data_IF_731493114666
#
_entry.id   IF_731493114666
#
_cell.length_a   1.000
_cell.length_b   1.000
_cell.length_c   1.000
_cell.angle_alpha   90.00
_cell.angle_beta   90.00
_cell.angle_gamma   90.00
#
_symmetry.space_group_name_H-M   'P 1'
#
loop_
_entity.id
_entity.type
_entity.pdbx_description
1 polymer ?
#
# COMPACT_ATOMS: atom_id res chain seq x y z
N UNK A 1 58.20 16.91 6.13
CA UNK A 1 58.56 15.57 6.07
C UNK A 1 58.04 15.13 4.93
N UNK A 2 58.72 14.52 3.90
CA UNK A 2 58.51 13.23 2.85
C UNK A 2 56.62 12.91 2.57
N UNK A 3 56.02 12.66 1.42
CA UNK A 3 56.67 12.83 -0.10
C UNK A 3 55.39 12.12 -1.07
N UNK A 4 55.13 11.96 -2.24
CA UNK A 4 55.90 13.11 -3.33
C UNK A 4 55.03 13.03 -4.47
N UNK A 5 55.14 13.80 -5.29
CA UNK A 5 54.35 13.30 -6.49
C UNK A 5 54.75 12.63 -7.53
N UNK A 6 53.84 11.88 -8.24
CA UNK A 6 54.51 11.04 -9.45
C UNK A 6 52.98 11.16 -10.30
N UNK A 7 53.08 11.69 -11.57
CA UNK A 7 52.73 11.81 -13.13
C UNK A 7 52.83 10.57 -13.52
N UNK A 8 52.14 9.53 -14.40
CA UNK A 8 52.73 8.78 -15.32
C UNK A 8 51.67 8.84 -16.14
N UNK A 9 50.97 9.68 -17.29
CA UNK A 9 50.19 9.21 -18.52
C UNK A 9 51.01 7.85 -19.25
N UNK A 10 50.08 7.50 -20.31
CA UNK A 10 50.42 6.67 -20.96
C UNK A 10 49.62 4.90 -20.70
N UNK A 11 48.55 4.21 -21.36
CA UNK A 11 48.28 4.91 -22.87
C UNK A 11 47.09 4.52 -23.27
N UNK A 12 46.64 4.75 -24.10
CA UNK A 12 45.12 4.21 -25.11
C UNK A 12 45.34 2.62 -25.35
N UNK A 13 44.07 1.89 -24.89
CA UNK A 13 44.72 1.12 -25.93
C UNK A 13 42.32 0.64 -26.39
N UNK A 14 42.85 0.97 -27.53
CA UNK A 14 41.35 1.55 -28.51
C UNK A 14 41.53 -0.50 -29.07
N UNK A 15 40.04 -0.73 -29.08
CA UNK A 15 39.44 -1.98 -30.41
C UNK A 15 40.50 -3.30 -29.79
N UNK A 16 39.92 -4.17 -29.87
CA UNK A 16 39.69 -5.21 -29.72
C UNK A 16 38.27 -6.17 -30.04
N UNK A 17 37.71 -5.26 -31.29
CA UNK A 17 36.26 -5.93 -31.69
C UNK A 17 37.08 -7.78 -32.27
N UNK A 18 37.30 -8.27 -31.75
CA UNK A 18 37.21 -10.44 -31.81
C UNK A 18 35.84 -10.72 -32.76
N UNK A 19 36.15 -10.87 -34.21
CA UNK A 19 35.11 -10.63 -35.03
C UNK A 19 34.23 -12.48 -34.18
N UNK A 20 33.12 -12.33 -34.10
CA UNK A 20 32.14 -12.54 -34.66
C UNK A 20 30.60 -12.21 -34.54
N UNK A 21 29.49 -11.75 -35.44
CA UNK A 21 28.23 -11.67 -34.76
C UNK A 21 27.89 -10.19 -33.84
N UNK A 22 27.62 -9.35 -34.36
CA UNK A 22 26.37 -8.47 -34.46
C UNK A 22 26.14 -7.64 -32.97
N UNK A 23 27.55 -6.75 -32.81
CA UNK A 23 26.79 -5.91 -32.08
C UNK A 23 25.66 -4.58 -32.98
N UNK A 24 24.59 -4.66 -32.25
CA UNK A 24 23.66 -3.75 -32.52
C UNK A 24 23.86 -2.71 -31.55
N UNK A 25 25.26 -1.68 -31.75
CA UNK A 25 25.63 -0.46 -31.27
C UNK A 25 24.83 0.96 -31.28
N UNK A 26 23.37 1.00 -31.16
CA UNK A 26 22.52 1.79 -31.08
C UNK A 26 22.80 2.87 -30.11
N UNK A 27 24.14 3.88 -30.47
CA UNK A 27 23.89 5.08 -29.54
C UNK A 27 22.71 5.97 -29.78
N UNK A 28 21.85 6.30 -28.46
CA UNK A 28 21.57 7.43 -28.53
C UNK A 28 21.69 8.27 -27.41
N UNK A 29 22.43 9.38 -28.12
CA UNK A 29 23.41 10.65 -26.52
C UNK A 29 22.45 11.57 -26.77
N UNK A 30 21.87 11.69 -25.01
CA UNK A 30 21.69 13.02 -24.46
C UNK A 30 21.54 12.98 -23.16
N UNK A 31 21.99 13.36 -22.00
CA UNK A 31 23.09 14.67 -21.84
C UNK A 31 22.84 15.01 -20.77
N UNK A 32 23.75 15.16 -20.01
CA UNK A 32 24.13 15.69 -18.29
C UNK A 32 22.99 14.87 -17.19
N UNK A 33 23.96 14.74 -16.17
CA UNK A 33 23.27 14.14 -15.00
C UNK A 33 22.25 12.92 -14.71
N UNK A 34 22.79 12.13 -15.10
CA UNK A 34 22.07 10.23 -14.83
C UNK A 34 23.25 9.42 -14.36
N UNK A 35 23.06 9.24 -12.31
CA UNK A 35 23.94 8.16 -12.06
C UNK A 35 23.02 6.85 -12.38
N UNK A 36 23.21 6.30 -14.13
CA UNK A 36 22.60 5.11 -14.26
C UNK A 36 23.13 4.13 -13.95
N UNK A 37 22.95 3.25 -12.88
CA UNK A 37 23.48 2.28 -12.65
C UNK A 37 23.20 1.30 -13.71
N UNK A 38 23.87 0.63 -14.66
CA UNK A 38 24.00 0.04 -16.13
C UNK A 38 22.95 -1.30 -15.40
N UNK A 39 22.34 -2.14 -15.77
CA UNK A 39 21.73 -3.28 -15.67
C UNK A 39 22.52 -4.18 -16.33
N UNK A 40 23.05 -5.12 -15.38
CA UNK A 40 23.72 -6.41 -15.76
C UNK A 40 23.14 -6.82 -17.32
N UNK A 41 24.37 -6.73 -17.82
CA UNK A 41 23.45 -7.58 -19.41
C UNK A 41 23.62 -9.29 -19.10
N UNK A 42 21.93 -9.81 -18.57
CA UNK A 42 21.58 -11.16 -18.52
C UNK A 42 21.52 -11.46 -19.88
N UNK A 43 21.87 -13.26 -19.77
CA UNK A 43 21.69 -13.77 -21.06
C UNK A 43 20.77 -13.96 -21.51
N UNK A 44 20.62 -14.10 -22.64
CA UNK A 44 18.42 -14.57 -22.89
C UNK A 44 18.28 -16.01 -22.73
N UNK A 45 18.91 -16.62 -22.29
CA UNK A 45 18.29 -17.76 -20.94
C UNK A 45 18.42 -17.72 -20.04
N UNK A 46 19.05 -16.65 -19.34
CA UNK A 46 19.43 -15.99 -17.64
C UNK A 46 18.08 -15.46 -17.06
N UNK A 47 17.62 -15.42 -15.80
CA UNK A 47 16.82 -14.98 -14.78
C UNK A 47 17.74 -14.62 -13.54
N UNK A 48 17.79 -13.46 -13.09
CA UNK A 48 18.65 -12.88 -12.04
C UNK A 48 17.54 -13.20 -10.77
N UNK A 49 18.00 -14.20 -10.34
CA UNK A 49 17.08 -13.59 -8.58
C UNK A 49 18.39 -12.81 -7.56
N UNK A 50 17.48 -12.01 -7.17
CA UNK A 50 18.68 -10.72 -6.05
C UNK A 50 17.56 -10.53 -4.97
N UNK A 51 18.21 -9.98 -3.83
CA UNK A 51 18.14 -10.31 -2.70
C UNK A 51 18.14 -8.65 -2.05
N UNK A 52 17.71 -8.33 -0.29
CA UNK A 52 17.81 -7.47 0.16
C UNK A 52 19.22 -6.66 -0.45
N UNK A 53 20.58 -7.15 0.25
CA UNK A 53 21.72 -6.78 -0.28
C UNK A 53 21.90 -6.26 -1.77
N UNK A 54 21.00 -6.53 -2.60
CA UNK A 54 21.48 -6.08 -4.24
C UNK A 54 19.91 -5.19 -4.31
N UNK A 55 18.98 -4.63 -3.51
CA UNK A 55 18.12 -4.28 -3.78
C UNK A 55 18.51 -2.36 -4.68
N UNK A 56 19.75 -2.12 -3.90
CA UNK A 56 20.23 -0.37 -4.82
C UNK A 56 20.54 -0.76 -5.66
N UNK A 57 21.63 -2.07 -6.26
CA UNK A 57 22.30 -2.34 -7.76
C UNK A 57 21.86 -2.11 -8.48
N UNK A 58 19.78 -2.79 -8.37
CA UNK A 58 18.88 -2.84 -9.27
C UNK A 58 18.20 -1.47 -9.04
N UNK A 59 17.96 -0.74 -8.26
CA UNK A 59 16.51 0.62 -7.97
C UNK A 59 15.92 -0.09 -7.75
N UNK A 60 15.75 -1.29 -6.70
CA UNK A 60 14.40 -1.50 -6.36
C UNK A 60 14.10 -1.16 -5.10
N UNK A 61 12.93 -0.16 -4.69
CA UNK A 61 12.10 0.17 -3.84
C UNK A 61 12.40 -0.92 -2.39
N UNK A 62 13.03 -0.68 -1.32
CA UNK A 62 13.12 -1.61 -0.37
C UNK A 62 11.38 -1.74 0.09
N UNK A 63 11.50 -0.47 0.27
CA UNK A 63 9.36 -0.63 1.06
C UNK A 63 8.49 0.28 -0.09
N UNK A 64 7.22 -0.40 0.06
CA UNK A 64 6.20 0.89 -0.81
C UNK A 64 5.18 0.56 0.19
N UNK A 65 4.80 1.97 0.02
CA UNK A 65 3.36 2.15 1.33
C UNK A 65 2.06 0.55 0.84
N UNK A 66 1.29 0.43 1.72
CA UNK A 66 -0.31 -0.07 1.93
C UNK A 66 -0.93 0.02 0.72
N UNK A 67 -1.21 0.60 -0.17
CA UNK A 67 -2.30 1.36 -0.99
C UNK A 67 -3.72 1.04 -0.76
N UNK A 68 -3.31 -0.79 -1.02
CA UNK A 68 -4.59 -1.57 -0.98
C UNK A 68 -4.95 -2.61 -0.02
N UNK A 69 -5.67 -2.31 0.53
CA UNK A 69 -5.80 -3.12 1.94
C UNK A 69 -6.42 -4.25 1.94
N UNK A 70 -5.70 -5.31 2.09
CA UNK A 70 -6.29 -7.34 1.89
C UNK A 70 -7.22 -7.53 2.77
N UNK A 71 -7.78 -7.20 4.32
CA UNK A 71 -7.95 -7.75 5.23
C UNK A 71 -9.96 -7.26 5.25
N UNK A 72 -10.02 -6.34 4.39
CA UNK A 72 -11.13 -6.05 4.28
C UNK A 72 -12.18 -6.23 3.14
N UNK A 73 -11.52 -7.13 2.19
CA UNK A 73 -11.85 -8.00 1.01
C UNK A 73 -12.47 -9.51 1.56
N UNK A 74 -12.15 -9.52 2.71
CA UNK A 74 -12.07 -11.22 3.79
C UNK A 74 -13.14 -11.45 4.37
N UNK A 75 -13.85 -10.18 4.67
CA UNK A 75 -15.80 -10.53 4.63
C UNK A 75 -16.81 -10.99 3.81
N UNK A 76 -16.17 -10.61 2.50
CA UNK A 76 -17.56 -10.63 1.54
C UNK A 76 -16.71 -10.85 0.48
N UNK A 77 -15.36 -10.75 -0.33
CA UNK A 77 -14.50 -11.82 -1.09
C UNK A 77 -13.90 -12.98 -0.72
N UNK A 78 -14.24 -13.57 -1.08
CA UNK A 78 -13.09 -15.30 -1.48
C UNK A 78 -12.22 -14.57 -1.95
N UNK A 79 -10.60 -15.35 -0.96
CA UNK A 79 -9.17 -16.31 -1.20
C UNK A 79 -8.84 -16.07 -2.71
N UNK A 80 -8.08 -14.84 -2.96
CA UNK A 80 -7.61 -14.74 -4.27
C UNK A 80 -7.05 -15.41 -5.58
N UNK A 81 -7.00 -16.91 -4.92
CA UNK A 81 -6.50 -18.34 -5.76
C UNK A 81 -7.91 -19.22 -5.15
N UNK A 82 -8.69 -19.50 -6.11
CA UNK A 82 -10.28 -20.06 -5.65
C UNK A 82 -9.29 -21.84 -5.69
N UNK A 83 -9.69 -22.25 -5.02
CA UNK A 83 -9.60 -23.70 -4.97
C UNK A 83 -10.26 -24.60 -6.22
N UNK A 84 -9.45 -24.37 -7.35
CA UNK A 84 -10.44 -25.08 -8.15
C UNK A 84 -8.98 -25.73 -9.07
N UNK A 85 -9.29 -27.55 -8.54
CA UNK A 85 -8.21 -28.48 -8.73
C UNK A 85 -7.68 -28.53 -10.38
N UNK A 86 -8.34 -28.16 -11.36
CA UNK A 86 -8.01 -28.23 -12.52
C UNK A 86 -7.33 -27.12 -12.79
N UNK A 87 -7.76 -25.76 -12.98
CA UNK A 87 -7.17 -24.41 -13.43
C UNK A 87 -5.87 -24.32 -12.25
N UNK A 88 -5.91 -24.79 -10.88
CA UNK A 88 -4.51 -25.04 -9.90
C UNK A 88 -3.36 -26.07 -10.73
N UNK A 89 -3.44 -26.78 -11.33
CA UNK A 89 -3.26 -27.88 -12.14
C UNK A 89 -2.26 -27.49 -13.40
N UNK A 90 -3.44 -26.77 -14.16
CA UNK A 90 -2.70 -26.06 -15.06
C UNK A 90 -1.84 -24.94 -14.94
N UNK A 91 -2.22 -24.24 -14.43
CA UNK A 91 -1.26 -22.98 -13.81
C UNK A 91 0.00 -23.32 -13.46
N UNK A 92 0.09 -24.21 -12.73
CA UNK A 92 1.54 -25.18 -12.05
C UNK A 92 2.08 -25.95 -13.08
N UNK A 93 1.53 -26.39 -14.04
CA UNK A 93 2.05 -26.92 -15.56
C UNK A 93 3.22 -25.77 -16.40
N UNK A 94 2.12 -24.31 -16.28
CA UNK A 94 2.56 -23.71 -17.24
C UNK A 94 3.50 -22.91 -16.49
N UNK A 95 3.46 -23.02 -15.26
CA UNK A 95 5.09 -22.67 -14.33
C UNK A 95 6.02 -22.59 -14.00
N UNK A 96 5.96 -24.30 -14.14
CA UNK A 96 7.07 -25.16 -14.54
C UNK A 96 7.49 -25.33 -15.96
N UNK A 97 6.32 -25.22 -16.68
CA UNK A 97 6.90 -25.05 -17.89
C UNK A 97 8.17 -23.85 -18.66
N UNK A 98 7.16 -22.55 -17.91
CA UNK A 98 8.35 -21.26 -17.66
C UNK A 98 9.90 -21.54 -17.19
N UNK A 99 9.74 -21.96 -15.74
CA UNK A 99 10.81 -22.32 -15.45
C UNK A 99 11.85 -23.00 -16.10
N UNK A 100 11.45 -24.10 -16.91
CA UNK A 100 12.39 -25.25 -17.53
C UNK A 100 13.18 -24.12 -18.59
N UNK A 101 12.26 -23.44 -19.22
CA UNK A 101 13.14 -22.21 -20.08
C UNK A 101 14.33 -21.48 -20.09
N UNK A 102 14.53 -21.64 -18.48
CA UNK A 102 15.28 -20.28 -18.00
C UNK A 102 16.21 -21.10 -16.89
N UNK A 103 17.89 -20.31 -16.82
CA UNK A 103 18.76 -20.73 -15.67
C UNK A 103 18.38 -19.19 -14.59
N UNK A 104 18.03 -19.94 -13.81
CA UNK A 104 17.97 -18.87 -12.67
C UNK A 104 19.57 -18.71 -11.82
N UNK A 105 19.73 -17.19 -11.80
CA UNK A 105 21.25 -16.99 -11.27
C UNK A 105 21.27 -16.42 -10.02
N UNK A 106 22.45 -15.66 -9.33
CA UNK A 106 22.27 -14.82 -8.77
C UNK A 106 22.75 -13.34 -9.30
N UNK A 107 22.71 -12.40 -8.21
CA UNK A 107 23.14 -10.59 -8.83
C UNK A 107 24.39 -10.79 -9.25
N UNK A 108 25.41 -11.96 -9.19
CA UNK A 108 26.52 -11.92 -9.79
C UNK A 108 26.70 -12.95 -10.98
N UNK A 109 25.33 -12.99 -11.80
CA UNK A 109 25.58 -14.08 -12.40
C UNK A 109 26.11 -15.63 -12.22
N UNK A 110 26.21 -16.00 -11.25
CA UNK A 110 26.62 -17.59 -10.71
C UNK A 110 25.41 -18.08 -10.35
N UNK A 111 25.69 -19.64 -10.33
CA UNK A 111 24.87 -20.27 -9.86
C UNK A 111 24.27 -20.41 -8.24
N UNK A 112 23.25 -20.59 -7.82
CA UNK A 112 22.69 -20.28 -6.75
C UNK A 112 23.02 -21.34 -5.57
N UNK A 113 24.15 -21.44 -4.78
CA UNK A 113 23.96 -23.09 -4.09
C UNK A 113 24.13 -22.04 -2.50
N UNK A 114 23.69 -21.20 -2.52
CA UNK A 114 23.74 -20.86 -0.54
C UNK A 114 23.02 -19.90 -0.77
N UNK A 115 21.76 -20.11 0.34
CA UNK A 115 20.96 -18.88 1.33
C UNK A 115 21.79 -17.57 0.94
N UNK A 116 20.97 -16.36 0.90
CA UNK A 116 21.15 -15.34 0.98
C UNK A 116 21.39 -14.57 2.37
N UNK A 117 21.52 -15.61 3.03
CA UNK A 117 22.07 -15.28 4.13
C UNK A 117 23.72 -16.38 4.80
N UNK A 118 24.27 -16.94 3.43
CA UNK A 118 25.24 -17.24 3.24
C UNK A 118 25.25 -19.05 3.64
N UNK A 119 24.31 -19.65 4.27
CA UNK A 119 24.30 -20.97 4.12
C UNK A 119 24.20 -22.00 3.14
N UNK A 120 25.10 -23.01 3.22
CA UNK A 120 24.86 -24.34 1.93
C UNK A 120 23.48 -24.59 1.49
N UNK A 121 22.49 -24.40 0.48
CA UNK A 121 21.20 -25.28 0.02
C UNK A 121 21.43 -26.33 -0.50
N UNK A 122 20.69 -27.29 0.58
CA UNK A 122 20.47 -28.70 -0.09
C UNK A 122 19.77 -28.35 -1.64
N UNK A 123 20.68 -29.99 -2.39
CA UNK A 123 20.00 -30.09 -3.68
C UNK A 123 18.47 -30.16 -3.79
N UNK A 124 17.79 -30.85 -2.87
CA UNK A 124 16.52 -31.20 -2.82
C UNK A 124 15.78 -30.12 -2.73
N UNK A 125 15.98 -28.79 -1.72
CA UNK A 125 15.24 -27.58 -1.45
C UNK A 125 15.89 -26.42 -2.55
N UNK A 126 16.95 -27.12 -3.48
CA UNK A 126 17.54 -25.75 -4.28
C UNK A 126 16.10 -25.31 -5.04
N UNK A 127 15.25 -26.06 -6.11
CA UNK A 127 14.79 -25.59 -6.70
C UNK A 127 13.07 -25.02 -6.00
N UNK A 128 13.16 -25.31 -4.68
CA UNK A 128 11.96 -24.68 -4.24
C UNK A 128 12.53 -23.38 -3.94
N UNK A 129 13.87 -23.25 -3.31
CA UNK A 129 14.14 -21.55 -2.91
C UNK A 129 14.62 -20.60 -3.98
N UNK A 130 14.73 -20.81 -5.31
CA UNK A 130 15.52 -20.52 -6.44
C UNK A 130 13.82 -20.07 -7.27
N UNK A 131 12.77 -20.85 -7.26
CA UNK A 131 11.35 -20.73 -7.94
C UNK A 131 10.42 -20.02 -6.97
N UNK A 132 9.99 -18.89 -7.39
CA UNK A 132 9.40 -17.42 -6.63
C UNK A 132 8.46 -17.33 -7.24
N UNK A 133 6.81 -17.58 -7.24
CA UNK A 133 6.35 -19.02 -6.39
C UNK A 133 6.90 -20.23 -6.90
N UNK A 134 7.48 -20.91 -5.60
CA UNK A 134 7.71 -22.70 -6.00
C UNK A 134 6.34 -23.30 -7.09
N UNK A 135 5.14 -23.24 -6.47
CA UNK A 135 3.69 -23.58 -6.98
C UNK A 135 2.82 -22.96 -6.11
N UNK A 136 1.61 -22.41 -7.16
CA UNK A 136 0.26 -22.11 -6.93
C UNK A 136 -0.12 -23.03 -5.92
N UNK A 137 -0.81 -22.34 -4.65
CA UNK A 137 -1.64 -22.73 -3.77
C UNK A 137 -2.70 -21.88 -3.55
N UNK A 138 -4.10 -22.56 -2.91
CA UNK A 138 -5.06 -21.92 -2.81
C UNK A 138 -4.77 -21.25 -1.38
N UNK A 139 -5.69 -20.45 -0.85
CA UNK A 139 -5.81 -19.56 0.39
C UNK A 139 -7.30 -20.46 0.98
N UNK A 140 -8.20 -20.90 0.35
CA UNK A 140 -8.38 -22.04 1.45
C UNK A 140 -8.20 -23.33 0.95
N UNK A 141 -6.85 -23.33 1.00
CA UNK A 141 -6.17 -24.55 0.77
C UNK A 141 -6.55 -26.18 1.91
N UNK A 142 -6.04 -27.16 0.95
CA UNK A 142 -5.80 -28.65 1.38
C UNK A 142 -4.68 -28.33 2.50
N UNK A 143 -4.93 -29.37 3.56
CA UNK A 143 -4.28 -30.16 4.81
C UNK A 143 -3.04 -29.85 4.52
N UNK A 144 -1.91 -29.24 5.41
CA UNK A 144 -0.97 -29.29 4.73
C UNK A 144 -0.51 -28.31 3.21
N UNK A 145 -1.35 -27.58 2.92
CA UNK A 145 -0.81 -26.89 2.14
C UNK A 145 -0.98 -25.48 2.77
N UNK A 146 -0.02 -24.55 2.20
CA UNK A 146 -0.27 -23.12 3.15
C UNK A 146 0.03 -21.75 1.66
N UNK A 147 -1.17 -20.95 1.65
CA UNK A 147 -0.61 -19.82 0.68
C UNK A 147 0.13 -18.61 0.99
N UNK A 148 1.51 -18.98 0.70
CA UNK A 148 2.18 -17.20 0.96
C UNK A 148 1.71 -16.11 0.74
N UNK A 149 0.98 -15.25 1.33
CA UNK A 149 0.52 -14.33 1.09
C UNK A 149 1.19 -13.07 0.44
N UNK A 150 2.08 -13.69 -0.91
CA UNK A 150 3.01 -12.89 -1.28
C UNK A 150 2.83 -11.67 -2.05
N UNK A 151 3.56 -10.35 -2.15
CA UNK A 151 2.48 -9.38 -3.48
C UNK A 151 3.82 -9.08 -3.99
N UNK A 152 2.99 -8.92 -5.59
CA UNK A 152 4.25 -8.67 -6.51
C UNK A 152 4.58 -7.34 -6.96
N UNK A 153 5.35 -6.84 -6.70
CA UNK A 153 5.71 -5.25 -7.22
C UNK A 153 5.86 -5.39 -9.17
N UNK A 154 5.49 -5.15 -9.93
CA UNK A 154 5.66 -4.94 -11.08
C UNK A 154 6.36 -3.70 -12.12
N UNK A 155 8.04 -4.21 -12.30
CA UNK A 155 8.24 -3.07 -13.01
C UNK A 155 9.19 -3.18 -14.31
N UNK A 156 7.72 -3.25 -15.23
CA UNK A 156 7.54 -3.52 -16.83
C UNK A 156 8.88 -3.12 -17.24
N UNK A 157 9.60 -1.70 -17.16
CA UNK A 157 10.47 -0.60 -17.88
C UNK A 157 12.00 -1.06 -17.68
N UNK A 158 11.74 -1.46 -16.31
CA UNK A 158 13.41 -2.49 -15.80
C UNK A 158 13.04 -4.31 -16.19
N UNK A 159 12.05 -4.64 -16.60
CA UNK A 159 11.55 -6.17 -16.91
C UNK A 159 11.86 -6.64 -15.09
N UNK A 160 11.21 -6.48 -14.45
CA UNK A 160 11.41 -6.59 -12.60
C UNK A 160 10.46 -7.01 -12.09
N UNK A 161 10.36 -8.09 -11.80
CA UNK A 161 8.95 -8.77 -10.46
C UNK A 161 9.39 -8.69 -8.93
N UNK A 162 9.35 -8.03 -8.13
CA UNK A 162 9.86 -7.69 -7.18
C UNK A 162 8.83 -8.29 -5.92
N UNK A 163 8.98 -9.77 -5.28
CA UNK A 163 8.31 -10.20 -4.18
C UNK A 163 8.66 -9.35 -3.19
N UNK A 164 7.17 -8.59 -2.35
CA UNK A 164 7.02 -7.81 -1.69
C UNK A 164 6.17 -8.87 -0.39
N UNK A 165 6.56 -8.81 0.97
CA UNK A 165 5.75 -9.13 2.28
C UNK A 165 5.35 -8.15 2.84
N UNK A 166 4.33 -8.25 3.56
CA UNK A 166 3.51 -7.60 5.15
C UNK A 166 4.18 -7.31 6.11
N UNK A 167 4.65 -8.81 6.19
CA UNK A 167 5.47 -9.56 7.40
C UNK A 167 4.84 -8.41 8.82
N UNK A 168 4.21 -9.00 9.72
CA UNK A 168 4.11 -8.31 10.71
C UNK A 168 4.76 -7.88 12.05
N UNK A 169 5.74 -8.79 11.76
CA UNK A 169 7.04 -8.84 12.78
C UNK A 169 7.64 -7.63 12.56
N UNK A 170 7.68 -6.71 11.34
CA UNK A 170 8.84 -5.27 10.73
C UNK A 170 8.12 -4.64 10.71
N UNK A 171 6.37 -4.46 10.80
CA UNK A 171 5.17 -3.73 11.30
C UNK A 171 5.96 -3.21 12.58
N UNK A 172 5.90 -4.15 13.99
CA UNK A 172 6.15 -4.17 15.50
C UNK A 172 7.89 -2.97 15.02
N UNK A 173 8.57 -3.25 14.18
CA UNK A 173 10.45 -2.45 14.35
C UNK A 173 10.38 -1.61 13.65
N UNK A 174 9.46 -1.04 12.69
CA UNK A 174 9.28 0.38 12.02
C UNK A 174 8.37 1.57 12.79
N UNK A 175 6.95 0.88 13.14
CA UNK A 175 6.23 1.67 14.49
C UNK A 175 7.02 1.74 15.64
N UNK A 176 7.94 2.69 15.31
CA UNK A 176 7.97 3.74 16.70
C UNK A 176 6.97 4.79 17.69
N UNK A 177 6.74 4.91 18.47
CA UNK A 177 5.66 5.87 19.02
C UNK A 177 5.98 7.31 18.49
N UNK A 178 7.73 7.94 18.87
CA UNK A 178 8.20 8.93 17.40
C UNK A 178 7.44 9.50 16.61
N UNK A 179 7.52 8.51 15.36
CA UNK A 179 7.16 8.85 14.12
C UNK A 179 5.86 8.71 13.66
N UNK A 180 4.76 7.71 14.36
CA UNK A 180 4.04 7.36 13.24
C UNK A 180 3.64 6.45 11.98
N UNK A 181 4.66 5.18 12.14
CA UNK A 181 4.50 4.31 10.62
C UNK A 181 3.75 4.56 9.55
N UNK A 182 4.32 4.80 8.42
CA UNK A 182 3.19 3.99 7.20
C UNK A 182 3.60 2.85 7.38
N UNK A 183 1.86 2.22 7.14
CA UNK A 183 1.97 0.56 6.39
C UNK A 183 2.75 0.57 5.55
N UNK A 184 3.89 -0.07 5.36
CA UNK A 184 4.31 -0.43 4.35
C UNK A 184 4.45 -2.12 3.77
N UNK A 185 4.57 -2.50 2.78
CA UNK A 185 5.11 -3.92 2.18
C UNK A 185 6.67 -3.75 2.09
N UNK A 186 7.40 -4.75 2.31
CA UNK A 186 8.97 -4.31 2.03
C UNK A 186 9.31 -6.12 1.11
N UNK A 187 10.58 -5.71 -0.23
CA UNK A 187 10.90 -6.34 -0.57
C UNK A 187 12.00 -7.27 -0.09
N UNK A 188 11.48 -8.80 -0.24
CA UNK A 188 12.39 -10.01 0.10
C UNK A 188 13.05 -10.03 -0.64
N UNK A 189 12.93 -10.10 -2.06
CA UNK A 189 13.58 -10.88 -3.22
C UNK A 189 12.85 -10.07 -4.54
N UNK A 190 13.67 -10.20 -5.61
CA UNK A 190 13.06 -9.58 -7.17
C UNK A 190 13.39 -10.67 -7.98
N UNK A 191 13.04 -11.10 -9.29
CA UNK A 191 13.44 -11.25 -10.29
C UNK A 191 13.44 -10.41 -11.63
N UNK A 192 14.90 -10.35 -12.52
CA UNK A 192 14.93 -9.42 -13.58
C UNK A 192 15.39 -10.51 -14.48
N UNK A 193 13.93 -10.10 -15.36
CA UNK A 193 14.02 -10.89 -16.83
C UNK A 193 14.96 -10.07 -18.02
N UNK A 194 15.29 -11.13 -18.99
CA UNK A 194 16.04 -10.81 -20.33
C UNK A 194 15.84 -10.62 -20.84
N UNK A 195 13.95 -10.78 -21.37
CA UNK A 195 13.17 -10.01 -22.43
C UNK A 195 12.27 -9.53 -22.10
N UNK A 196 11.28 -8.52 -22.65
CA UNK A 196 10.11 -8.17 -22.84
C UNK A 196 9.19 -9.21 -22.62
N UNK A 197 9.64 -10.44 -23.63
CA UNK A 197 8.47 -11.54 -23.65
C UNK A 197 8.64 -12.65 -22.11
N UNK A 198 9.68 -12.99 -21.85
CA UNK A 198 10.14 -13.57 -20.57
C UNK A 198 9.38 -12.85 -19.18
N UNK A 199 9.43 -11.51 -19.23
CA UNK A 199 8.71 -10.54 -17.86
C UNK A 199 7.28 -10.82 -18.47
N UNK A 200 6.70 -10.42 -19.59
CA UNK A 200 5.54 -10.94 -20.29
C UNK A 200 4.64 -12.26 -19.59
N UNK A 201 5.31 -12.98 -20.20
CA UNK A 201 5.11 -14.70 -19.66
C UNK A 201 4.58 -15.11 -18.92
N UNK A 202 5.70 -14.63 -18.14
CA UNK A 202 5.66 -14.80 -16.54
C UNK A 202 5.02 -14.21 -15.52
N UNK A 203 5.04 -12.81 -15.69
CA UNK A 203 3.19 -12.19 -15.29
C UNK A 203 2.16 -12.66 -15.87
N UNK A 204 1.62 -12.92 -16.75
CA UNK A 204 0.76 -13.48 -17.54
C UNK A 204 0.62 -15.09 -16.05
N UNK A 205 1.40 -15.77 -16.25
CA UNK A 205 0.87 -16.79 -15.28
C UNK A 205 0.62 -16.50 -14.12
N UNK A 206 1.80 -15.31 -13.36
CA UNK A 206 0.90 -15.00 -12.45
C UNK A 206 -0.61 -14.63 -12.30
N UNK A 207 -0.88 -13.54 -13.34
CA UNK A 207 -2.20 -13.35 -12.97
C UNK A 207 -3.03 -14.57 -13.12
N UNK A 208 -3.10 -15.25 -13.99
CA UNK A 208 -4.01 -16.32 -14.62
C UNK A 208 -4.58 -17.08 -13.66
N UNK A 209 -4.30 -17.16 -12.00
CA UNK A 209 -4.87 -17.80 -11.33
C UNK A 209 -5.46 -16.92 -10.24
N UNK A 210 -5.71 -15.66 -10.10
CA UNK A 210 -5.90 -14.82 -9.42
C UNK A 210 -7.27 -14.17 -9.85
N UNK A 211 -7.97 -13.99 -8.69
CA UNK A 211 -9.71 -13.25 -8.58
C UNK A 211 -9.40 -12.00 -9.53
N UNK A 212 -9.95 -11.29 -10.89
CA UNK A 212 -9.66 -9.93 -11.37
C UNK A 212 -10.01 -8.80 -10.52
N UNK A 213 -11.14 -8.95 -9.89
CA UNK A 213 -11.20 -7.71 -8.85
C UNK A 213 -10.10 -7.44 -7.79
N UNK A 214 -9.47 -8.49 -7.35
CA UNK A 214 -8.14 -8.56 -6.24
C UNK A 214 -6.88 -8.22 -6.85
N UNK A 215 -7.08 -8.29 -7.85
CA UNK A 215 -5.37 -8.24 -8.55
C UNK A 215 -4.50 -7.28 -8.53
N UNK A 216 -5.08 -6.14 -8.25
CA UNK A 216 -4.66 -4.57 -7.76
C UNK A 216 -4.46 -4.38 -6.13
N UNK A 217 -4.43 -5.47 -5.74
CA UNK A 217 -4.19 -6.17 -4.66
C UNK A 217 -2.85 -6.87 -4.28
N UNK A 218 -2.54 -7.63 -5.42
CA UNK A 218 -1.73 -8.64 -5.30
C UNK A 218 -0.13 -8.06 -6.30
N UNK A 219 -1.03 -7.34 -7.50
CA UNK A 219 -0.18 -6.66 -8.19
C UNK A 219 -0.13 -5.21 -8.23
N UNK A 220 1.29 -4.77 -7.84
CA UNK A 220 1.17 -3.60 -6.97
C UNK A 220 2.27 -2.94 -8.39
N UNK A 221 2.24 -1.74 -8.25
CA UNK A 221 2.92 -0.70 -8.69
C UNK A 221 3.60 -0.10 -7.80
N UNK A 222 5.25 -0.24 -7.72
CA UNK A 222 5.94 0.26 -6.78
C UNK A 222 6.20 1.54 -6.73
N UNK A 223 6.05 2.15 -7.95
CA UNK A 223 6.20 3.60 -8.14
C UNK A 223 4.49 4.25 -7.44
N UNK A 224 3.38 3.97 -7.49
CA UNK A 224 2.13 4.23 -6.88
C UNK A 224 2.20 4.80 -5.39
N UNK A 225 2.13 5.91 -5.19
CA UNK A 225 1.56 6.63 -3.86
C UNK A 225 0.18 7.43 -4.20
N UNK A 226 -0.59 6.81 -3.54
CA UNK A 226 -1.96 7.32 -2.83
C UNK A 226 -1.60 7.93 -2.04
N UNK A 227 -1.81 9.52 -1.89
CA UNK A 227 -2.63 10.34 -0.93
C UNK A 227 -3.06 10.00 0.90
N UNK A 228 -2.46 10.10 1.52
CA UNK A 228 -2.13 9.17 3.10
C UNK A 228 -3.38 10.28 4.03
N UNK A 229 -4.38 9.82 4.46
CA UNK A 229 -5.36 10.15 5.58
C UNK A 229 -5.15 9.18 6.50
N UNK A 230 -4.72 10.34 7.77
CA UNK A 230 -4.76 9.78 9.20
C UNK A 230 -5.67 9.80 9.86
N UNK A 231 -6.35 8.93 10.35
CA UNK A 231 -7.71 9.37 11.43
C UNK A 231 -6.79 8.86 13.09
N UNK A 232 -7.68 9.34 14.21
CA UNK A 232 -6.94 9.61 15.30
C UNK A 232 -7.65 10.34 16.44
N UNK A 233 -7.13 9.84 17.82
CA UNK A 233 -7.71 10.52 18.39
C UNK A 233 -7.23 11.90 19.05
N UNK A 234 -8.10 12.89 19.27
CA UNK A 234 -7.62 14.23 19.68
C UNK A 234 -6.70 14.12 21.05
N UNK A 235 -6.92 13.61 21.66
CA UNK A 235 -5.72 13.11 23.10
C UNK A 235 -4.37 12.69 22.46
N UNK A 236 -4.04 12.37 21.14
CA UNK A 236 -3.05 11.72 20.86
C UNK A 236 -2.43 12.89 19.42
N UNK A 237 -3.58 13.74 19.05
CA UNK A 237 -2.89 14.05 18.09
C UNK A 237 -1.36 15.34 18.26
N UNK A 238 -1.08 15.69 16.91
CA UNK A 238 -0.19 16.51 16.75
C UNK A 238 -0.36 17.89 17.76
N UNK A 239 0.27 18.83 18.13
CA UNK A 239 0.52 19.70 18.94
C UNK A 239 -0.08 21.24 18.16
N UNK A 240 -0.58 21.52 17.29
CA UNK A 240 -1.37 21.90 16.70
C UNK A 240 -2.68 21.96 16.44
N UNK A 241 -2.95 20.61 16.57
CA UNK A 241 -4.77 20.45 17.05
C UNK A 241 -4.97 20.45 18.34
N UNK A 242 -5.48 22.02 18.67
CA UNK A 242 -6.39 22.31 20.55
C UNK A 242 -6.75 20.62 21.10
N UNK A 243 -6.28 20.37 21.77
CA UNK A 243 -6.80 18.96 22.51
C UNK A 243 -8.81 19.50 23.13
N UNK A 244 -8.84 20.67 23.57
CA UNK A 244 -9.74 21.14 23.99
C UNK A 244 -10.15 22.80 22.63
N UNK A 245 -11.14 22.74 22.96
CA UNK A 245 -11.90 24.44 22.03
C UNK A 245 -13.09 24.82 23.14
N UNK A 246 -13.14 26.62 23.03
CA UNK A 246 -14.23 27.03 23.44
C UNK A 246 -15.76 26.53 22.41
N UNK A 247 -16.67 25.92 23.03
CA UNK A 247 -17.86 25.90 22.34
C UNK A 247 -18.70 26.91 22.48
N UNK A 248 -18.46 28.14 21.61
CA UNK A 248 -19.20 29.53 21.75
C UNK A 248 -20.93 29.29 21.61
N UNK A 249 -21.50 27.86 21.32
CA UNK A 249 -22.99 27.80 21.22
C UNK A 249 -23.83 27.28 22.26
N UNK A 250 -23.01 27.00 23.24
CA UNK A 250 -23.74 26.41 24.58
C UNK A 250 -25.09 26.88 25.18
N UNK A 251 -25.07 27.99 24.17
CA UNK A 251 -27.08 28.66 24.80
C UNK A 251 -27.66 28.30 23.67
N UNK A 252 -27.97 27.56 22.98
CA UNK A 252 -28.38 27.15 22.16
C UNK A 252 -28.79 25.59 22.26
N UNK A 253 -30.29 25.28 22.84
CA UNK A 253 -30.57 24.14 23.01
C UNK A 253 -30.15 22.85 21.79
N UNK A 254 -29.39 21.87 22.20
CA UNK A 254 -28.90 20.92 21.20
C UNK A 254 -30.61 20.82 20.73
N UNK A 255 -30.82 20.69 18.87
CA UNK A 255 -31.83 20.08 18.36
C UNK A 255 -31.57 18.70 18.66
N UNK A 256 -32.34 18.26 19.56
CA UNK A 256 -32.77 16.69 19.74
C UNK A 256 -33.12 15.97 18.22
N UNK A 257 -32.09 15.17 17.64
CA UNK A 257 -32.04 15.10 16.25
C UNK A 257 -32.69 13.87 15.86
N UNK A 258 -34.13 13.47 15.98
CA UNK A 258 -34.62 12.71 16.11
C UNK A 258 -34.84 12.15 14.22
N UNK A 259 -34.31 12.52 13.67
CA UNK A 259 -33.58 12.15 12.32
C UNK A 259 -32.55 12.79 11.37
N UNK A 260 -32.29 11.87 10.59
CA UNK A 260 -31.42 12.10 9.57
C UNK A 260 -31.60 13.66 8.73
N UNK A 261 -32.91 14.06 8.18
CA UNK A 261 -33.06 15.43 7.69
C UNK A 261 -32.71 16.43 8.58
N UNK A 262 -32.55 16.29 9.84
CA UNK A 262 -31.59 17.67 10.42
C UNK A 262 -30.63 17.79 9.53
N UNK A 263 -29.62 16.79 9.58
CA UNK A 263 -28.66 17.13 8.98
C UNK A 263 -28.60 17.02 7.17
N UNK A 264 -29.18 15.89 6.65
CA UNK A 264 -29.81 15.81 5.10
C UNK A 264 -30.70 16.25 4.92
N UNK A 265 -31.15 17.31 3.95
CA UNK A 265 -32.41 17.44 3.41
C UNK A 265 -32.82 16.87 1.89
N UNK A 266 -31.75 16.23 1.55
CA UNK A 266 -31.65 15.84 0.15
C UNK A 266 -31.42 14.54 -0.09
N UNK A 267 -30.65 13.35 0.73
CA UNK A 267 -30.21 12.53 0.52
C UNK A 267 -30.52 11.01 1.64
N UNK A 268 -30.99 10.15 1.55
CA UNK A 268 -30.74 9.24 2.77
C UNK A 268 -29.40 8.00 2.62
N UNK A 269 -29.07 7.52 4.16
CA UNK A 269 -27.82 7.39 4.60
C UNK A 269 -27.33 6.08 3.74
N UNK A 270 -28.34 5.22 3.15
CA UNK A 270 -28.22 4.11 1.82
C UNK A 270 -27.32 4.89 0.64
N UNK A 271 -27.99 5.73 0.31
CA UNK A 271 -27.57 6.65 -1.06
C UNK A 271 -26.39 7.32 -0.67
N UNK A 272 -25.74 7.90 0.23
CA UNK A 272 -24.44 8.56 0.74
C UNK A 272 -23.19 7.74 1.04
N UNK A 273 -23.57 6.69 1.44
CA UNK A 273 -22.65 5.50 1.58
C UNK A 273 -22.17 4.46 0.54
N UNK A 274 -23.34 4.60 -0.22
CA UNK A 274 -23.25 4.00 -1.64
C UNK A 274 -22.50 4.91 -2.68
N UNK A 275 -22.22 6.72 -2.69
CA UNK A 275 -21.50 6.95 -3.29
C UNK A 275 -20.04 7.52 -3.30
N UNK A 276 -20.17 7.33 -1.75
CA UNK A 276 -18.64 7.33 -1.05
C UNK A 276 -17.81 6.14 -1.36
N UNK A 277 -18.28 5.03 -1.29
CA UNK A 277 -18.04 4.13 -1.16
C UNK A 277 -17.16 4.17 -2.85
N UNK A 278 -17.76 4.09 -3.75
CA UNK A 278 -17.66 4.52 -5.01
C UNK A 278 -16.59 5.55 -5.65
N UNK A 279 -16.46 6.70 -4.46
CA UNK A 279 -15.71 8.08 -5.22
C UNK A 279 -14.45 7.89 -4.15
N UNK A 280 -13.82 7.05 -3.08
CA UNK A 280 -12.78 6.80 -2.30
C UNK A 280 -12.18 5.77 -2.60
N UNK A 281 -12.51 4.31 -2.51
CA UNK A 281 -11.84 3.24 -3.51
C UNK A 281 -10.84 3.32 -4.28
N UNK A 282 -9.66 3.47 -3.83
CA UNK A 282 -8.21 3.46 -4.75
C UNK A 282 -7.88 5.08 -4.96
N UNK A 283 -8.89 5.82 -4.34
CA UNK A 283 -8.28 7.60 -4.70
C UNK A 283 -7.22 7.25 -3.53
N UNK A 284 -7.62 6.88 -2.67
CA UNK A 284 -6.55 7.28 -1.09
C UNK A 284 -6.68 6.28 -0.23
N UNK A 285 -5.39 6.00 0.46
CA UNK A 285 -4.75 5.37 1.57
C UNK A 285 -5.54 5.73 2.89
N UNK A 286 -5.54 5.03 3.92
CA UNK A 286 -6.03 5.37 5.21
C UNK A 286 -5.60 4.27 5.82
N UNK A 287 -5.10 5.22 7.50
CA UNK A 287 -4.43 4.28 8.30
C UNK A 287 -4.22 4.92 9.75
N UNK A 288 -4.50 4.48 10.81
CA UNK A 288 -5.32 4.54 12.22
C UNK A 288 -3.49 5.24 12.82
N UNK A 289 -4.22 6.79 13.04
CA UNK A 289 -2.73 7.34 14.25
C UNK A 289 -3.09 7.41 15.66
N UNK A 290 -2.41 5.93 16.31
CA UNK A 290 -2.88 5.34 17.76
C UNK A 290 -1.66 4.91 17.86
N UNK A 291 -0.97 5.65 19.02
CA UNK A 291 0.49 5.59 19.37
C UNK A 291 0.39 4.22 20.36
N UNK A 292 -1.04 3.28 20.99
CA UNK A 292 -0.87 2.68 22.22
C UNK A 292 -1.23 1.32 21.28
N UNK A 293 -1.66 1.13 20.23
CA UNK A 293 -1.84 0.33 19.37
C UNK A 293 -0.91 -1.07 18.53
N UNK A 294 0.22 -1.22 18.83
CA UNK A 294 1.34 -1.56 18.00
C UNK A 294 0.26 -2.95 17.64
N UNK A 295 -0.01 -3.61 18.21
CA UNK A 295 -1.12 -4.55 17.74
C UNK A 295 -2.45 -4.22 16.85
N UNK A 296 -2.87 -2.90 16.74
CA UNK A 296 -4.22 -2.68 16.03
C UNK A 296 -4.05 -1.56 15.00
N UNK A 297 -2.52 -1.00 15.01
CA UNK A 297 -2.22 -0.13 13.86
C UNK A 297 -2.29 -0.66 12.07
N UNK A 298 -3.15 0.02 11.45
CA UNK A 298 -3.79 -0.27 10.58
C UNK A 298 -4.67 -1.17 10.59
N UNK A 299 -6.25 -0.74 11.47
CA UNK A 299 -7.75 -1.48 11.47
C UNK A 299 -8.13 -1.27 9.49
N UNK A 300 -7.65 -2.56 8.90
CA UNK A 300 -8.07 -2.07 7.13
C UNK A 300 -10.03 -1.99 7.33
N UNK A 301 -10.25 -1.16 6.86
CA UNK A 301 -11.40 -0.64 6.78
C UNK A 301 -12.36 -0.13 5.67
N UNK A 302 -13.30 -1.04 4.98
CA UNK A 302 -13.95 -1.27 3.54
C UNK A 302 -14.45 0.05 2.94
N UNK A 303 -14.92 0.71 3.90
CA UNK A 303 -15.94 2.04 3.67
C UNK A 303 -15.07 3.43 4.39
N UNK A 304 -14.24 3.75 3.84
CA UNK A 304 -12.98 4.71 4.78
C UNK A 304 -14.34 6.21 5.53
N UNK A 305 -14.97 5.98 4.85
CA UNK A 305 -16.08 7.38 5.60
C UNK A 305 -17.89 6.16 5.57
N UNK A 306 -18.12 6.67 6.27
CA UNK A 306 -19.66 5.42 6.47
C UNK A 306 -20.67 6.87 7.46
N UNK A 307 -21.99 6.91 7.12
CA UNK A 307 -22.74 7.31 7.96
C UNK A 307 -23.35 6.27 9.04
N UNK A 308 -23.55 5.94 9.73
CA UNK A 308 -23.99 4.86 10.40
C UNK A 308 -25.54 5.55 11.32
N UNK A 309 -26.56 4.68 11.51
CA UNK A 309 -27.71 4.90 12.56
C UNK A 309 -27.58 3.90 13.67
N UNK A 310 -27.45 4.42 14.56
CA UNK A 310 -27.24 3.29 16.13
C UNK A 310 -28.57 4.05 16.71
N UNK A 311 -29.46 2.93 17.35
CA UNK A 311 -30.30 2.53 18.46
C UNK A 311 -29.66 1.60 19.57
N UNK A 312 -29.39 2.15 20.82
CA UNK A 312 -28.80 1.54 21.82
C UNK A 312 -29.92 1.47 23.22
N UNK A 313 -31.32 1.26 22.36
CA UNK A 313 -32.79 0.95 23.17
C UNK A 313 -32.83 2.36 23.73
N UNK A 314 -32.18 3.74 23.33
CA UNK A 314 -32.84 5.38 23.79
C UNK A 314 -34.29 5.08 22.79
N UNK A 315 -35.07 6.90 23.13
CA UNK A 315 -36.00 7.04 22.15
C UNK A 315 -36.28 7.85 20.68
N UNK A 316 -34.48 7.51 20.84
CA UNK A 316 -34.04 8.42 19.15
C UNK A 316 -33.49 7.28 18.94
N UNK A 317 -33.13 8.15 17.65
CA UNK A 317 -31.61 7.32 16.93
C UNK A 317 -30.70 8.44 16.53
N UNK A 318 -29.25 7.66 16.97
CA UNK A 318 -27.71 8.44 16.94
C UNK A 318 -27.40 8.39 15.37
N UNK A 319 -26.85 9.10 15.01
CA UNK A 319 -25.76 9.24 13.71
C UNK A 319 -24.60 9.44 13.74
N UNK A 320 -23.54 8.66 12.91
CA UNK A 320 -22.22 8.90 13.15
C UNK A 320 -21.68 8.72 12.19
N UNK A 321 -20.53 9.31 12.13
CA UNK A 321 -19.85 9.67 10.59
C UNK A 321 -18.39 8.30 11.51
N UNK A 322 -18.59 7.05 10.80
CA UNK A 322 -17.42 6.26 11.24
C UNK A 322 -16.26 6.81 9.91
N UNK A 323 -15.05 7.45 10.92
CA UNK A 323 -13.95 7.74 10.31
C UNK A 323 -13.21 6.42 9.81
N UNK A 324 -12.43 6.34 9.13
CA UNK A 324 -11.86 4.41 8.68
C UNK A 324 -13.12 3.46 9.12
N UNK A 325 -14.49 3.50 8.82
CA UNK A 325 -15.26 2.76 8.47
C UNK A 325 -15.55 2.07 9.77
N UNK A 326 -16.45 0.90 9.67
CA UNK A 326 -17.03 0.17 10.58
C UNK A 326 -15.69 -0.62 12.24
N UNK A 327 -14.96 -0.07 12.11
CA UNK A 327 -14.06 -0.12 13.13
C UNK A 327 -13.07 0.77 13.56
N UNK A 328 -13.30 1.86 12.58
CA UNK A 328 -12.43 2.89 12.86
C UNK A 328 -13.09 3.76 13.96
N UNK A 329 -12.54 5.36 14.26
CA UNK A 329 -13.05 6.00 15.27
C UNK A 329 -14.38 7.08 14.56
N UNK A 330 -15.22 7.12 15.95
CA UNK A 330 -16.91 7.51 15.60
C UNK A 330 -16.66 8.69 15.63
N UNK A 331 -17.65 9.87 15.53
CA UNK A 331 -18.20 11.23 15.25
C UNK A 331 -19.64 11.47 15.85
N UNK A 332 -19.85 11.54 16.74
CA UNK A 332 -21.64 11.25 16.47
C UNK A 332 -22.32 12.92 16.40
N UNK A 333 -22.54 12.82 15.46
CA UNK A 333 -22.96 14.25 14.93
C UNK A 333 -23.96 14.86 15.58
N UNK A 334 -24.63 14.92 16.79
CA UNK A 334 -25.63 15.45 17.75
C UNK A 334 -24.65 16.19 18.46
N UNK A 335 -23.28 16.18 18.94
CA UNK A 335 -22.54 16.51 19.69
C UNK A 335 -21.23 17.07 18.96
N UNK A 336 -20.92 16.82 17.83
CA UNK A 336 -19.70 17.22 17.37
C UNK A 336 -20.06 18.71 17.04
N UNK A 337 -18.92 19.40 17.27
CA UNK A 337 -18.29 20.59 16.85
C UNK A 337 -16.79 20.23 15.70
N UNK A 338 -17.45 20.48 14.50
CA UNK A 338 -16.11 20.21 13.18
C UNK A 338 -15.39 21.48 12.97
N UNK A 339 -14.08 21.43 13.22
CA UNK A 339 -13.51 22.48 12.82
C UNK A 339 -12.55 22.20 11.35
N UNK A 340 -12.77 23.10 10.45
CA UNK A 340 -11.85 22.81 9.37
C UNK A 340 -10.63 24.01 9.29
N UNK A 341 -9.31 22.74 9.32
CA UNK A 341 -8.08 23.43 9.32
C UNK A 341 -7.40 23.06 8.38
N UNK A 342 -7.86 24.06 6.63
CA UNK A 342 -6.79 23.72 5.60
C UNK A 342 -5.85 23.92 5.64
N UNK A 343 -5.29 25.27 6.38
CA UNK A 343 -3.37 25.33 6.09
C UNK A 343 -2.94 23.96 7.11
N UNK A 344 -3.22 23.35 7.83
CA UNK A 344 -2.89 22.43 8.60
C UNK A 344 -2.97 21.09 7.60
N UNK A 345 -4.42 21.50 6.62
CA UNK A 345 -4.43 20.10 5.90
C UNK A 345 -5.85 19.23 7.03
N UNK A 346 -6.37 19.57 8.01
CA UNK A 346 -6.69 18.41 9.04
C UNK A 346 -8.52 18.69 9.35
N UNK A 347 -9.22 18.05 9.54
CA UNK A 347 -10.28 17.99 10.03
C UNK A 347 -10.77 17.43 11.44
N UNK A 348 -11.15 18.24 12.68
CA UNK A 348 -11.14 18.02 13.58
C UNK A 348 -12.92 18.35 13.95
N UNK A 349 -12.95 16.65 14.83
CA UNK A 349 -14.22 16.24 15.42
C UNK A 349 -14.52 16.97 16.64
N UNK A 350 -14.85 17.41 17.61
CA UNK A 350 -14.86 17.65 18.73
C UNK A 350 -16.05 17.42 19.93
N UNK A 351 -16.14 16.34 20.29
CA UNK A 351 -16.91 16.32 21.10
C UNK A 351 -17.61 16.61 23.04
N UNK A 352 -16.33 17.64 23.05
CA UNK A 352 -16.00 17.96 24.52
C UNK A 352 -15.28 17.32 24.93
N UNK A 353 -14.96 16.32 25.26
CA UNK A 353 -13.45 15.15 25.63
C UNK A 353 -12.82 15.05 24.58
N UNK A 354 -11.53 15.26 24.82
CA UNK A 354 -9.88 14.59 23.70
C UNK A 354 -10.28 13.38 23.54
N UNK A 355 -10.99 12.32 24.36
CA UNK A 355 -11.00 10.59 24.46
C UNK A 355 -11.79 10.68 23.30
N UNK A 356 -13.29 11.48 23.12
CA UNK A 356 -14.01 10.81 22.02
C UNK A 356 -13.98 11.71 21.05
N UNK A 357 -13.03 13.06 20.86
CA UNK A 357 -13.05 13.84 19.64
C UNK A 357 -11.63 12.84 19.05
N UNK A 358 -12.43 13.41 17.68
CA UNK A 358 -11.40 12.59 16.69
C UNK A 358 -10.69 13.43 15.47
N UNK A 359 -9.57 12.88 15.08
CA UNK A 359 -9.16 14.11 13.67
C UNK A 359 -9.11 13.01 12.15
N UNK A 360 -9.30 14.02 11.53
CA UNK A 360 -8.52 13.70 10.55
C UNK A 360 -7.30 14.46 9.70
N UNK A 361 -5.96 13.79 9.36
CA UNK A 361 -4.87 14.50 8.68
C UNK A 361 -4.13 14.03 7.71
N UNK A 362 -4.64 15.14 6.69
CA UNK A 362 -4.32 15.11 5.33
C UNK A 362 -3.04 14.75 4.75
N UNK A 363 -1.97 13.92 4.04
CA UNK A 363 -0.77 14.59 3.30
C UNK A 363 -1.26 15.34 2.59
N UNK A 364 -2.03 15.62 1.49
CA UNK A 364 -2.26 16.17 0.95
C UNK A 364 -3.62 17.63 0.67
N UNK A 365 -3.86 18.30 0.09
CA UNK A 365 -5.20 19.49 0.25
C UNK A 365 -5.90 18.85 -0.90
N UNK A 366 -5.54 17.95 -1.86
CA UNK A 366 -6.92 17.14 -2.81
C UNK A 366 -7.66 16.58 -1.55
N UNK A 367 -7.22 15.48 -0.69
CA UNK A 367 -8.07 14.64 -0.26
C UNK A 367 -8.66 15.33 1.17
N UNK A 368 -8.28 16.15 1.39
CA UNK A 368 -8.76 17.27 2.55
C UNK A 368 -9.85 18.12 1.83
N UNK A 369 -10.10 18.76 0.54
CA UNK A 369 -10.62 19.18 0.34
C UNK A 369 -11.97 18.09 -0.73
N UNK A 370 -11.72 17.39 -0.80
CA UNK A 370 -12.86 16.03 -0.96
C UNK A 370 -13.72 15.82 0.15
N UNK A 371 -12.57 15.57 1.28
CA UNK A 371 -13.32 15.18 2.62
C UNK A 371 -14.14 16.46 3.33
N UNK A 372 -14.09 17.95 3.17
CA UNK A 372 -14.63 18.77 2.96
C UNK A 372 -15.91 18.93 2.37
N UNK A 373 -15.91 18.93 0.99
CA UNK A 373 -17.33 18.38 0.21
C UNK A 373 -17.72 17.43 0.43
N UNK A 374 -17.65 15.88 0.76
CA UNK A 374 -18.37 14.88 1.52
C UNK A 374 -19.34 15.45 3.01
N UNK A 375 -18.09 15.97 3.78
CA UNK A 375 -18.73 16.82 5.12
C UNK A 375 -20.17 17.27 4.36
N UNK A 376 -19.84 18.73 3.87
CA UNK A 376 -21.00 19.90 3.31
C UNK A 376 -22.29 18.92 2.88
N UNK A 377 -21.97 17.89 2.06
CA UNK A 377 -23.15 17.11 1.40
C UNK A 377 -23.65 16.20 2.57
N UNK A 378 -23.29 15.60 3.38
CA UNK A 378 -23.56 14.99 4.26
C UNK A 378 -24.35 16.06 5.38
N UNK A 379 -23.72 17.28 5.55
CA UNK A 379 -24.56 18.19 6.42
C UNK A 379 -25.13 19.00 5.49
N UNK A 380 -26.10 18.92 5.05
CA UNK A 380 -26.04 20.15 3.97
C UNK A 380 -27.04 21.04 4.15
N UNK A 381 -27.82 20.89 5.30
CA UNK A 381 -28.91 21.31 5.59
C UNK A 381 -28.46 22.78 6.53
N UNK A 382 -28.76 24.23 6.34
CA UNK A 382 -28.47 25.27 6.41
C UNK A 382 -28.16 25.11 8.33
N UNK A 383 -29.06 25.10 9.12
CA UNK A 383 -29.55 25.08 10.43
C UNK A 383 -28.31 23.93 10.90
N UNK A 384 -28.39 22.94 10.23
CA UNK A 384 -26.92 22.03 11.06
C UNK A 384 -26.08 22.42 10.21
N UNK A 385 -25.51 22.99 9.30
CA UNK A 385 -24.33 23.74 9.17
C UNK A 385 -23.63 24.91 10.11
N UNK A 386 -24.68 25.62 10.41
CA UNK A 386 -24.35 27.06 11.11
C UNK A 386 -24.33 26.71 13.10
N UNK A 387 -25.31 25.34 12.84
CA UNK A 387 -24.53 24.38 14.24
C UNK A 387 -23.57 23.87 14.35
N UNK A 388 -23.12 22.81 13.62
CA UNK A 388 -21.88 21.74 13.78
C UNK A 388 -20.26 22.88 13.26
N UNK A 389 -20.17 23.64 12.30
CA UNK A 389 -19.15 23.63 11.92
C UNK A 389 -18.80 24.98 12.56
N UNK A 390 -17.91 24.93 13.35
CA UNK A 390 -16.72 25.96 14.29
C UNK A 390 -16.20 26.97 13.12
N UNK A 391 -16.52 28.39 12.66
CA UNK A 391 -16.38 29.28 12.56
C UNK A 391 -14.57 30.06 13.15
N UNK A 392 -13.67 29.83 11.92
CA UNK A 392 -13.01 30.75 12.22
C UNK A 392 -12.61 32.06 12.95
#
# INVERSE_FOLDING_TARGET
MKNFLFYLAIGLALASCSKDKDCNCDNNGNGNNGNGTATPTVKTNQIILGFDKDLKKFNIPRHIPINYNVQNFQSDYSCPILLIASTLEESNKQLDAFYKKFMIVNSDLATITHYDVGQFIPKEDRESYIRRPYKFYSCTGKEGETFDGIHFGLMEKERTVVFYDSDDRLRMENYTEDKGGELQYTATSFYVFPTDEAYKEYVNILKSIYVDELEKIYFLDPKERLPLVLVGRVAEAPSFIPKRIEIKNSGNTVPNPTSFSFYNSKYDIPYLNGHYRNHLIGKYRFELYDKRFMNGAGMYTKELFIIEKRNYGEPFDEYYLALGGKRGYYALLSYQNVKLMPKEKAIVFYDGEPLNSVFLLFSDIEPYNDFVAILKEVINNKEAQDYVFIKD
#
